data_IF_189400361241
#
_entry.id   IF_189400361241
#
_cell.length_a   1.000
_cell.length_b   1.000
_cell.length_c   1.000
_cell.angle_alpha   90.00
_cell.angle_beta   90.00
_cell.angle_gamma   90.00
#
_symmetry.space_group_name_H-M   'P 1'
#
loop_
_entity.id
_entity.type
_entity.pdbx_description
1 polymer ?
#
# COMPACT_ATOMS: atom_id res chain seq x y z
N UNK A 1 -28.17 -51.58 20.53
CA UNK A 1 -26.66 -51.50 20.17
C UNK A 1 -26.78 -50.60 19.10
N UNK A 2 -25.75 -49.94 18.78
CA UNK A 2 -25.89 -49.06 17.56
C UNK A 2 -24.32 -49.13 17.14
N UNK A 3 -24.64 -49.64 15.99
CA UNK A 3 -22.93 -50.30 15.23
C UNK A 3 -22.83 -49.18 13.95
N UNK A 4 -22.19 -48.89 13.86
CA UNK A 4 -21.70 -46.93 13.16
C UNK A 4 -20.46 -48.02 12.29
N UNK A 5 -20.61 -48.47 11.30
CA UNK A 5 -20.15 -48.81 9.83
C UNK A 5 -19.25 -47.45 9.50
N UNK A 6 -18.08 -47.81 8.79
CA UNK A 6 -16.95 -46.83 8.52
C UNK A 6 -16.49 -47.62 7.52
N UNK A 7 -16.14 -46.78 6.10
CA UNK A 7 -15.13 -46.94 4.82
C UNK A 7 -14.32 -46.06 4.82
N UNK A 8 -13.08 -46.71 5.02
CA UNK A 8 -11.62 -45.54 4.65
C UNK A 8 -11.21 -46.43 3.66
N UNK A 9 -10.69 -45.73 2.24
CA UNK A 9 -9.93 -45.91 1.53
C UNK A 9 -8.51 -45.82 0.98
N UNK A 10 -7.74 -46.42 0.96
CA UNK A 10 -6.00 -46.10 1.00
C UNK A 10 -5.33 -46.55 -0.15
N UNK A 11 -4.49 -45.83 -0.78
CA UNK A 11 -3.91 -45.99 -2.05
C UNK A 11 -2.44 -46.57 -1.28
N UNK A 12 -1.78 -48.03 -1.23
CA UNK A 12 -0.74 -48.86 -1.18
C UNK A 12 -0.15 -48.98 -2.34
N UNK A 13 1.33 -48.56 -3.11
CA UNK A 13 1.85 -49.22 -4.49
C UNK A 13 0.85 -48.91 -5.82
N UNK A 14 -0.05 -47.97 -5.60
CA UNK A 14 -1.07 -47.69 -7.05
C UNK A 14 -2.30 -48.43 -6.88
N UNK A 15 -2.52 -49.32 -6.17
CA UNK A 15 -3.49 -50.54 -5.69
C UNK A 15 -4.74 -49.75 -4.67
N UNK A 16 -5.96 -49.60 -5.33
CA UNK A 16 -7.09 -49.37 -3.35
C UNK A 16 -6.75 -50.11 -3.03
N UNK A 17 -6.74 -50.08 -1.29
CA UNK A 17 -7.47 -51.16 -0.59
C UNK A 17 -8.57 -50.81 -0.15
N UNK A 18 -9.62 -51.34 -0.22
CA UNK A 18 -10.72 -51.70 1.10
C UNK A 18 -10.63 -51.99 2.32
N UNK A 19 -10.44 -51.35 3.65
CA UNK A 19 -10.57 -51.98 4.86
C UNK A 19 -11.94 -51.70 5.66
N UNK A 20 -12.81 -52.48 5.65
CA UNK A 20 -13.77 -52.36 6.46
C UNK A 20 -13.34 -53.09 7.66
N UNK A 21 -13.85 -51.94 8.72
CA UNK A 21 -13.45 -52.21 10.47
C UNK A 21 -14.84 -52.09 10.88
N UNK A 22 -15.09 -53.38 11.21
CA UNK A 22 -16.36 -53.32 12.94
C UNK A 22 -15.65 -53.10 14.25
N UNK A 23 -15.69 -51.71 14.74
CA UNK A 23 -15.07 -51.42 16.26
C UNK A 23 -16.49 -51.27 17.03
N UNK A 24 -16.22 -52.01 17.67
CA UNK A 24 -17.61 -52.18 19.14
C UNK A 24 -17.10 -51.41 19.78
N UNK A 25 -18.76 -50.43 19.84
CA UNK A 25 -18.59 -48.97 21.07
C UNK A 25 -18.42 -49.48 22.26
N UNK A 26 -17.72 -49.89 22.54
CA UNK A 26 -17.51 -50.24 24.51
C UNK A 26 -18.01 -48.62 25.16
N UNK A 27 -19.12 -48.97 25.54
CA UNK A 27 -19.14 -47.72 26.24
C UNK A 27 -18.45 -47.87 27.86
N UNK A 28 -17.68 -46.54 27.66
CA UNK A 28 -16.79 -46.76 29.20
C UNK A 28 -17.54 -46.12 29.54
N UNK A 29 -17.31 -46.62 30.96
CA UNK A 29 -17.99 -45.91 31.95
C UNK A 29 -16.65 -44.73 33.00
N UNK A 30 -17.38 -43.86 32.25
CA UNK A 30 -16.08 -42.80 32.58
C UNK A 30 -15.42 -42.35 34.45
N UNK A 31 -14.48 -42.59 33.99
CA UNK A 31 -13.67 -42.24 35.19
C UNK A 31 -13.50 -40.59 34.91
N UNK A 32 -13.58 -39.77 36.15
CA UNK A 32 -13.27 -38.03 35.61
C UNK A 32 -11.65 -38.22 35.13
N UNK A 33 -11.50 -38.20 34.56
CA UNK A 33 -10.13 -37.15 33.58
C UNK A 33 -9.82 -35.89 34.49
N UNK A 34 -9.02 -36.06 35.09
CA UNK A 34 -8.88 -34.58 35.25
C UNK A 34 -8.28 -33.30 34.59
N UNK A 35 -9.53 -32.62 34.07
CA UNK A 35 -8.76 -31.49 33.28
C UNK A 35 -7.85 -30.67 33.72
N UNK A 36 -6.64 -30.98 33.70
CA UNK A 36 -5.25 -30.63 33.30
C UNK A 36 -5.80 -29.35 32.17
N UNK A 37 -6.22 -28.33 32.72
CA UNK A 37 -6.14 -27.02 31.67
C UNK A 37 -5.03 -27.16 30.85
N UNK A 38 -5.83 -27.08 29.41
CA UNK A 38 -3.83 -27.03 28.52
C UNK A 38 -3.74 -25.19 28.82
N UNK A 39 -2.20 -24.81 29.29
CA UNK A 39 -1.77 -23.56 28.75
C UNK A 39 -2.57 -23.07 27.85
N UNK A 40 -3.02 -21.75 28.10
CA UNK A 40 -3.26 -20.95 27.20
C UNK A 40 -2.90 -20.98 25.89
N UNK A 41 -2.63 -21.31 24.77
CA UNK A 41 -2.22 -20.94 23.17
C UNK A 41 -1.85 -19.35 23.31
N UNK A 42 -0.27 -19.16 23.54
CA UNK A 42 -0.16 -17.87 23.29
C UNK A 42 -0.64 -16.73 21.97
N UNK A 43 -2.17 -16.53 22.47
CA UNK A 43 -2.20 -15.35 21.41
C UNK A 43 -1.71 -14.07 20.93
N UNK A 44 -0.62 -14.14 21.65
CA UNK A 44 0.41 -13.58 21.02
C UNK A 44 0.61 -13.48 20.18
N UNK A 45 0.75 -14.33 18.80
CA UNK A 45 1.41 -14.28 17.14
C UNK A 45 0.19 -13.86 17.05
N UNK A 46 -1.50 -13.76 17.65
CA UNK A 46 -3.09 -13.37 16.31
C UNK A 46 -2.67 -12.39 16.17
N UNK A 47 -2.36 -11.00 17.61
CA UNK A 47 -2.05 -9.95 17.75
C UNK A 47 -1.55 -9.19 16.93
N UNK A 48 -0.73 -9.50 16.50
CA UNK A 48 0.72 -8.53 15.79
C UNK A 48 0.16 -8.60 13.96
N UNK A 49 -0.46 -9.38 13.81
CA UNK A 49 -0.95 -9.52 12.15
C UNK A 49 -2.56 -8.27 11.77
N UNK A 50 -2.98 -7.87 12.97
CA UNK A 50 -4.15 -6.89 12.81
C UNK A 50 -4.49 -5.80 12.14
N UNK A 51 -3.16 -5.06 12.08
CA UNK A 51 -2.97 -3.55 11.57
C UNK A 51 -1.72 -3.74 10.20
N UNK A 52 -2.07 -4.75 9.24
CA UNK A 52 -1.33 -4.88 8.09
C UNK A 52 -2.32 -3.97 7.03
N UNK A 53 -1.65 -3.50 6.06
CA UNK A 53 -2.26 -2.43 4.84
C UNK A 53 -2.79 -3.68 3.88
N UNK A 54 -4.01 -3.55 3.42
CA UNK A 54 -4.64 -4.17 1.96
C UNK A 54 -3.15 -4.87 1.64
N UNK A 55 -2.19 -4.00 1.01
CA UNK A 55 -1.23 -4.00 -0.18
C UNK A 55 0.27 -5.02 0.73
N UNK A 56 0.30 -4.82 1.79
CA UNK A 56 1.10 -5.86 2.26
C UNK A 56 0.84 -6.75 2.75
N UNK A 57 -1.01 -7.39 3.28
CA UNK A 57 -1.45 -8.69 3.32
C UNK A 57 -1.40 -9.35 1.56
N UNK A 58 -1.31 -8.51 0.81
CA UNK A 58 -1.49 -9.39 -0.68
C UNK A 58 0.07 -9.36 -1.41
N UNK A 59 0.86 -8.46 -0.68
CA UNK A 59 1.63 -7.85 -1.67
C UNK A 59 1.63 -7.86 -2.96
N UNK A 60 0.63 -6.61 -3.09
CA UNK A 60 0.28 -6.01 -4.49
C UNK A 60 1.38 -5.08 -4.50
N UNK A 61 1.58 -4.29 -5.88
CA UNK A 61 1.68 -3.48 -6.74
C UNK A 61 2.57 -2.34 -5.96
N UNK A 62 1.80 -2.23 -4.88
CA UNK A 62 1.73 -0.51 -3.83
C UNK A 62 2.42 -0.77 -2.65
N UNK A 63 3.18 -1.94 -2.60
CA UNK A 63 3.62 -2.11 -1.67
C UNK A 63 4.82 -1.10 -0.88
N UNK A 64 5.33 -0.63 -0.19
CA UNK A 64 6.05 0.27 0.97
C UNK A 64 5.19 1.48 1.50
N UNK A 65 4.14 0.99 2.01
CA UNK A 65 2.99 2.54 2.35
C UNK A 65 3.80 2.00 4.16
N UNK A 66 4.55 1.06 4.84
CA UNK A 66 4.94 1.31 5.99
C UNK A 66 6.57 1.64 6.09
N UNK A 67 7.43 2.04 5.15
CA UNK A 67 8.32 2.22 5.33
C UNK A 67 8.02 3.47 5.05
N UNK A 68 7.29 4.34 4.17
CA UNK A 68 6.72 5.37 3.88
C UNK A 68 6.28 5.96 5.82
N UNK A 69 5.61 5.45 6.11
CA UNK A 69 4.88 5.86 7.59
C UNK A 69 5.87 6.07 8.95
N UNK A 70 7.14 4.93 8.25
CA UNK A 70 8.32 4.69 9.40
C UNK A 70 9.30 6.18 8.67
N UNK A 71 9.11 6.34 7.83
CA UNK A 71 10.12 7.70 7.48
C UNK A 71 9.27 8.72 7.48
N UNK A 72 8.22 9.50 7.71
CA UNK A 72 7.54 10.34 8.01
C UNK A 72 7.40 10.34 9.24
N UNK A 73 7.22 9.70 10.45
CA UNK A 73 7.60 9.66 11.55
C UNK A 73 6.18 9.20 12.56
N UNK A 74 6.71 8.91 14.02
CA UNK A 74 5.40 8.68 14.79
C UNK A 74 4.70 10.49 14.77
N UNK A 75 5.23 11.47 15.09
CA UNK A 75 4.44 12.85 14.86
C UNK A 75 4.00 12.87 13.96
N UNK A 76 4.06 12.62 12.63
CA UNK A 76 3.09 13.09 11.88
C UNK A 76 1.50 12.40 11.83
N UNK A 77 0.73 13.56 11.83
CA UNK A 77 -0.77 13.68 12.41
C UNK A 77 -1.34 12.79 11.80
N UNK A 78 -0.92 12.02 10.09
CA UNK A 78 -2.06 10.99 10.06
C UNK A 78 -1.41 9.45 10.78
N UNK A 79 -0.47 9.79 11.39
CA UNK A 79 0.29 8.33 11.47
C UNK A 79 -0.82 7.63 12.06
N UNK A 80 -0.77 6.30 11.53
CA UNK A 80 -1.69 4.65 12.53
C UNK A 80 -3.15 4.97 11.42
N UNK A 81 -3.84 5.95 11.23
CA UNK A 81 -4.09 5.69 10.14
C UNK A 81 -4.41 4.77 9.62
N UNK A 82 -5.48 4.02 9.36
CA UNK A 82 -6.40 2.78 8.33
C UNK A 82 -7.98 3.30 7.95
N UNK A 83 -8.17 2.74 6.86
CA UNK A 83 -9.28 3.26 6.38
C UNK A 83 -9.84 1.51 5.31
N UNK A 84 -11.08 1.10 6.29
CA UNK A 84 -11.63 -0.05 6.03
C UNK A 84 -12.08 -0.30 4.40
N UNK A 85 -12.44 -0.77 3.40
CA UNK A 85 -12.73 -0.53 1.92
C UNK A 85 -13.92 -0.84 2.48
N UNK A 86 -14.36 0.00 0.99
CA UNK A 86 -15.70 0.32 1.30
C UNK A 86 -16.47 -0.73 1.12
N UNK A 87 -17.98 -0.80 1.50
CA UNK A 87 -18.63 -2.52 1.22
C UNK A 87 -18.97 -2.63 -0.42
N UNK A 88 -18.95 -3.97 -0.65
CA UNK A 88 -19.46 -4.31 -1.69
C UNK A 88 -20.64 -3.60 -2.80
N UNK A 89 -20.67 -3.50 -3.74
CA UNK A 89 -21.72 -2.38 -4.35
C UNK A 89 -21.99 -1.24 -3.90
N UNK A 90 -21.15 -0.67 -2.73
CA UNK A 90 -21.27 0.61 -2.46
C UNK A 90 -20.75 1.68 -3.44
N UNK A 91 -21.76 2.44 -3.51
CA UNK A 91 -22.20 3.53 -5.14
C UNK A 91 -21.91 5.04 -4.01
N UNK A 92 -20.62 5.55 -4.98
CA UNK A 92 -21.03 7.11 -4.00
C UNK A 92 -20.86 7.99 -5.89
N UNK A 93 -21.62 9.19 -5.98
CA UNK A 93 -21.96 9.47 -7.21
C UNK A 93 -22.21 9.02 -8.20
N UNK A 94 -22.72 7.69 -8.52
CA UNK A 94 -23.11 7.10 -9.37
C UNK A 94 -21.68 5.97 -9.59
N UNK A 95 -20.78 6.23 -9.08
CA UNK A 95 -19.50 5.09 -9.23
C UNK A 95 -19.64 4.03 -8.06
N UNK A 96 -19.10 2.79 -8.36
CA UNK A 96 -18.42 1.53 -7.90
C UNK A 96 -17.20 1.70 -7.20
N UNK A 97 -17.26 2.73 -5.74
CA UNK A 97 -16.07 3.40 -5.42
C UNK A 97 -14.92 1.81 -4.83
N UNK A 98 -15.50 0.97 -4.83
CA UNK A 98 -14.86 -0.45 -4.05
C UNK A 98 -14.10 -0.77 -4.97
N UNK A 99 -15.23 -1.54 -6.46
CA UNK A 99 -14.39 -1.81 -7.68
C UNK A 99 -12.97 -0.72 -7.56
N UNK A 100 -13.41 0.48 -8.15
CA UNK A 100 -12.02 1.89 -8.14
C UNK A 100 -11.05 1.35 -7.50
N UNK A 101 -11.06 1.35 -6.54
CA UNK A 101 -9.92 1.55 -5.29
C UNK A 101 -9.38 0.05 -5.58
N UNK A 102 -10.05 -1.06 -6.10
CA UNK A 102 -9.52 -2.15 -6.27
C UNK A 102 -8.83 -2.38 -7.48
N UNK A 103 -8.83 -1.80 -8.39
CA UNK A 103 -8.53 -1.77 -9.67
C UNK A 103 -7.36 -0.99 -9.80
N UNK A 104 -7.46 0.05 -8.91
CA UNK A 104 -5.91 0.87 -8.33
C UNK A 104 -5.08 -0.07 -8.08
N UNK A 105 -5.71 -0.40 -6.87
CA UNK A 105 -4.56 -1.50 -6.22
C UNK A 105 -4.05 -2.20 -6.68
N UNK A 106 -3.96 -2.86 -7.99
CA UNK A 106 -4.17 -4.05 -8.76
C UNK A 106 -4.55 -5.31 -8.00
N UNK A 107 -5.95 -5.49 -7.02
CA UNK A 107 -6.17 -6.30 -6.37
C UNK A 107 -8.12 -6.57 -7.05
N UNK A 108 -8.01 -8.38 -7.11
CA UNK A 108 -9.40 -8.26 -7.37
C UNK A 108 -10.44 -8.83 -6.35
N UNK A 109 -11.66 -8.61 -6.21
CA UNK A 109 -12.46 -9.32 -5.45
C UNK A 109 -12.24 -10.93 -5.22
N UNK A 110 -11.93 -11.93 -6.08
CA UNK A 110 -11.87 -12.84 -5.58
C UNK A 110 -10.71 -12.97 -4.67
N UNK A 111 -9.01 -12.40 -4.86
CA UNK A 111 -8.32 -12.60 -4.18
C UNK A 111 -8.47 -11.84 -2.84
N UNK A 112 -9.65 -10.88 -2.20
CA UNK A 112 -9.95 -10.69 -1.02
C UNK A 112 -10.84 -11.97 -0.30
N UNK A 113 -11.69 -12.64 -1.35
CA UNK A 113 -12.26 -13.96 -0.80
C UNK A 113 -11.39 -15.14 -0.35
N UNK A 114 -10.25 -15.86 -1.43
CA UNK A 114 -10.25 -16.44 -1.37
C UNK A 114 -8.78 -16.37 -0.03
N UNK A 115 -8.24 -15.46 0.35
CA UNK A 115 -7.58 -15.15 1.87
C UNK A 115 -8.55 -14.67 2.79
N UNK A 116 -9.57 -14.91 2.41
CA UNK A 116 -10.42 -14.86 3.48
C UNK A 116 -10.48 -13.38 4.29
N UNK A 117 -10.15 -12.11 3.42
CA UNK A 117 -10.03 -11.26 4.34
C UNK A 117 -11.29 -10.08 4.03
N UNK A 118 -11.92 -10.48 5.45
CA UNK A 118 -12.88 -10.17 6.09
C UNK A 118 -13.21 -8.49 6.25
N UNK A 119 -12.33 -7.94 6.44
CA UNK A 119 -12.25 -5.97 6.75
C UNK A 119 -10.80 -5.56 6.40
N UNK A 120 -10.37 -5.62 5.00
CA UNK A 120 -9.36 -5.19 4.54
C UNK A 120 -9.06 -3.66 4.71
N UNK A 121 -8.34 -3.66 5.45
CA UNK A 121 -7.85 -1.84 5.79
C UNK A 121 -6.90 -1.52 4.87
N UNK A 122 -6.94 0.04 4.26
CA UNK A 122 -5.67 0.53 3.25
C UNK A 122 -5.27 1.75 4.20
N UNK A 123 -3.72 1.72 4.67
CA UNK A 123 -3.54 2.95 5.04
C UNK A 123 -3.54 4.18 4.70
N UNK A 124 -3.33 5.44 5.07
CA UNK A 124 -3.59 6.89 5.44
C UNK A 124 -2.40 6.99 3.75
N UNK A 125 -0.97 6.56 3.96
CA UNK A 125 0.27 6.75 3.30
C UNK A 125 -0.51 6.73 1.58
N UNK A 126 -1.51 5.45 1.51
CA UNK A 126 -1.96 5.81 0.47
C UNK A 126 -3.13 6.74 -0.39
N UNK A 127 -3.38 7.49 0.40
CA UNK A 127 -4.16 8.57 0.00
C UNK A 127 -3.29 10.09 0.24
N UNK A 128 -3.25 10.74 -0.88
CA UNK A 128 -2.63 11.98 -0.93
C UNK A 128 -3.24 13.06 0.25
N UNK A 129 -2.09 13.71 1.21
CA UNK A 129 -2.73 14.72 2.46
C UNK A 129 -3.72 15.13 2.34
N UNK A 130 -3.79 16.19 1.32
CA UNK A 130 -5.27 17.03 0.91
C UNK A 130 -6.55 16.11 0.89
N UNK A 131 -6.27 14.76 0.59
CA UNK A 131 -7.50 14.30 0.65
C UNK A 131 -8.51 14.29 2.08
N UNK A 132 -7.62 14.48 3.08
CA UNK A 132 -7.81 14.00 4.65
C UNK A 132 -8.50 15.86 5.23
N UNK A 133 -9.52 15.87 5.99
CA UNK A 133 -10.00 16.62 6.71
C UNK A 133 -9.15 16.57 8.44
N UNK A 134 -8.88 17.84 8.68
CA UNK A 134 -8.45 17.25 10.42
C UNK A 134 -10.22 17.98 10.77
N UNK A 135 -10.55 17.00 11.59
CA UNK A 135 -12.08 17.21 12.21
C UNK A 135 -11.23 17.45 13.32
N UNK A 136 -11.59 19.21 14.27
CA UNK A 136 -11.89 18.89 15.85
C UNK A 136 -12.68 18.08 15.97
N UNK A 137 -11.98 17.95 17.64
CA UNK A 137 -12.65 17.10 18.01
C UNK A 137 -13.48 18.09 19.02
N UNK A 138 -15.03 17.96 19.13
CA UNK A 138 -15.61 19.19 19.88
C UNK A 138 -15.61 18.32 20.81
N UNK A 139 -15.08 17.72 22.08
CA UNK A 139 -14.82 17.13 23.01
C UNK A 139 -12.84 17.50 22.91
N UNK A 140 -12.86 18.05 24.49
CA UNK A 140 -11.58 18.60 25.19
C UNK A 140 -10.22 16.94 25.44
N UNK A 141 -9.38 16.56 24.97
CA UNK A 141 -8.40 15.43 24.72
C UNK A 141 -9.28 14.15 24.42
N UNK A 142 -9.90 14.38 23.56
CA UNK A 142 -10.59 13.44 22.70
C UNK A 142 -9.63 13.52 21.30
N UNK A 143 -8.99 12.46 21.22
CA UNK A 143 -8.09 12.23 19.49
C UNK A 143 -8.96 13.02 18.26
N UNK A 144 -8.71 13.71 17.58
CA UNK A 144 -8.67 14.33 16.66
C UNK A 144 -9.62 12.98 15.54
N UNK A 145 -10.41 13.19 15.42
CA UNK A 145 -11.12 12.07 14.24
C UNK A 145 -9.94 12.19 13.03
N UNK A 146 -9.62 11.74 12.02
CA UNK A 146 -9.23 11.65 10.69
C UNK A 146 -10.07 10.98 9.94
N UNK A 147 -10.62 11.91 8.71
CA UNK A 147 -11.27 11.54 7.79
C UNK A 147 -10.68 11.80 6.47
N UNK A 148 -11.16 10.60 5.75
CA UNK A 148 -10.89 11.13 3.71
C UNK A 148 -12.43 12.20 4.06
N UNK A 149 -12.00 13.05 2.99
CA UNK A 149 -12.74 13.69 2.17
C UNK A 149 -14.09 12.68 1.49
N UNK A 150 -14.97 13.60 1.09
CA UNK A 150 -16.16 13.32 0.88
C UNK A 150 -15.71 12.79 -0.77
N UNK A 151 -15.58 14.16 -1.20
CA UNK A 151 -15.27 14.49 -2.60
C UNK A 151 -13.88 15.03 -2.35
N UNK A 152 -12.67 15.48 -3.47
CA UNK A 152 -11.56 16.48 -3.52
C UNK A 152 -11.30 17.14 -5.10
N UNK A 153 -10.51 18.04 -5.09
CA UNK A 153 -10.57 18.73 -6.56
C UNK A 153 -9.62 17.58 -7.09
N UNK A 154 -10.18 17.54 -8.19
CA UNK A 154 -9.54 16.35 -9.47
C UNK A 154 -8.02 17.17 -9.48
N UNK A 155 -7.35 16.26 -9.42
CA UNK A 155 -5.75 16.07 -9.28
C UNK A 155 -5.40 15.45 -10.81
N UNK A 156 -4.41 16.55 -11.56
CA UNK A 156 -3.43 15.87 -12.64
C UNK A 156 -3.02 14.33 -12.50
N UNK A 157 -3.44 14.06 -13.58
CA UNK A 157 -3.57 12.71 -13.96
C UNK A 157 -4.56 11.56 -13.51
N UNK A 158 -5.62 11.94 -12.69
CA UNK A 158 -6.78 11.66 -12.36
C UNK A 158 -7.62 11.37 -14.06
N UNK A 159 -8.32 10.23 -13.80
CA UNK A 159 -9.02 9.42 -15.12
C UNK A 159 -10.43 10.49 -15.16
N UNK A 160 -10.97 10.43 -16.08
CA UNK A 160 -12.12 11.18 -16.47
C UNK A 160 -13.48 10.32 -15.84
N UNK A 161 -13.00 9.26 -15.80
CA UNK A 161 -14.06 8.35 -14.89
C UNK A 161 -14.08 8.34 -13.32
N UNK A 162 -13.33 8.61 -12.95
CA UNK A 162 -12.96 9.49 -11.71
C UNK A 162 -13.77 10.80 -11.34
N UNK A 163 -13.96 11.10 -12.60
CA UNK A 163 -14.90 12.72 -11.99
C UNK A 163 -16.07 12.57 -12.14
N UNK A 164 -17.26 13.26 -10.98
CA UNK A 164 -18.42 13.21 -10.98
C UNK A 164 -18.79 13.77 -11.78
N UNK A 165 -19.89 13.22 -12.78
CA UNK A 165 -20.22 13.91 -14.38
C UNK A 165 -21.55 14.54 -13.81
N UNK A 166 -22.31 14.02 -12.71
CA UNK A 166 -23.73 14.68 -12.87
C UNK A 166 -23.66 14.85 -11.07
N UNK A 167 -24.63 16.18 -10.45
CA UNK A 167 -25.29 16.22 -9.46
C UNK A 167 -24.31 17.09 -8.77
N UNK A 168 -24.57 17.11 -7.27
CA UNK A 168 -24.36 18.90 -6.83
C UNK A 168 -22.68 18.59 -6.69
N UNK A 169 -22.00 17.41 -6.72
CA UNK A 169 -20.51 17.16 -6.37
C UNK A 169 -19.69 17.56 -7.87
N UNK A 170 -20.39 17.93 -9.29
CA UNK A 170 -20.59 17.82 -10.71
C UNK A 170 -18.76 18.70 -10.78
N UNK A 171 -18.05 17.95 -11.61
CA UNK A 171 -16.23 18.40 -11.66
C UNK A 171 -15.44 17.83 -10.80
N UNK A 172 -15.88 17.41 -9.60
CA UNK A 172 -15.00 17.13 -8.40
C UNK A 172 -14.93 15.58 -8.53
N UNK A 173 -13.76 15.07 -7.75
CA UNK A 173 -13.28 13.74 -7.82
C UNK A 173 -13.59 13.54 -6.73
N UNK A 174 -13.65 11.77 -6.61
CA UNK A 174 -13.89 11.10 -5.24
C UNK A 174 -12.10 10.80 -4.53
N UNK A 175 -11.76 10.77 -3.71
CA UNK A 175 -11.05 10.20 -3.32
C UNK A 175 -10.24 9.14 -3.15
N UNK A 176 -9.38 8.65 -4.24
CA UNK A 176 -8.61 7.21 -5.08
C UNK A 176 -7.76 6.82 -4.40
N UNK A 177 -7.14 5.72 -3.58
CA UNK A 177 -5.67 5.00 -3.49
C UNK A 177 -4.74 5.31 -4.30
N UNK A 178 -3.48 5.72 -4.29
CA UNK A 178 -2.30 5.55 -5.37
C UNK A 178 -1.51 4.27 -5.00
N UNK A 179 -0.41 3.90 -5.85
CA UNK A 179 -0.04 2.12 -5.99
C UNK A 179 1.15 2.71 -5.77
N UNK A 180 1.92 4.24 -6.06
CA UNK A 180 2.75 4.44 -5.91
C UNK A 180 3.14 5.47 -4.91
N UNK A 181 2.79 5.12 -3.96
CA UNK A 181 3.26 6.05 -2.76
C UNK A 181 4.40 6.52 -2.19
N UNK A 182 5.77 6.45 -2.85
CA UNK A 182 7.12 7.00 -3.01
C UNK A 182 7.45 8.00 -4.19
N UNK A 183 6.35 7.85 -5.37
CA UNK A 183 6.47 8.69 -6.00
C UNK A 183 5.39 10.18 -5.75
N UNK A 184 4.18 9.79 -5.16
CA UNK A 184 3.56 11.14 -5.37
C UNK A 184 3.76 11.58 -4.32
N UNK A 185 4.59 11.50 -3.25
CA UNK A 185 5.03 12.16 -2.08
C UNK A 185 6.07 12.61 -2.34
N UNK A 186 7.17 12.05 -3.09
CA UNK A 186 8.36 13.06 -3.58
C UNK A 186 8.11 14.03 -4.82
N UNK A 187 7.26 14.03 -5.25
CA UNK A 187 6.73 14.91 -6.58
C UNK A 187 6.24 16.02 -5.36
N UNK A 188 5.07 15.63 -4.83
CA UNK A 188 4.66 17.29 -3.81
C UNK A 188 6.18 17.26 -3.28
N UNK A 189 6.68 18.67 -3.92
CA UNK A 189 7.83 19.07 -3.03
C UNK A 189 7.00 19.45 -1.88
N UNK A 190 8.03 19.27 -0.16
CA UNK A 190 7.56 19.50 0.70
C UNK A 190 7.40 21.14 0.70
N UNK A 191 6.17 21.67 0.53
CA UNK A 191 5.46 22.57 0.55
C UNK A 191 5.85 22.90 1.99
N UNK A 192 7.19 23.98 1.94
CA UNK A 192 7.81 23.81 3.45
C UNK A 192 6.83 23.90 4.46
N UNK A 193 6.34 22.45 4.89
CA UNK A 193 5.54 23.15 6.13
C UNK A 193 5.97 23.86 7.00
N UNK A 194 5.79 24.91 6.89
CA UNK A 194 6.11 26.17 8.21
C UNK A 194 4.60 25.84 8.74
N UNK A 195 5.12 24.73 10.08
CA UNK A 195 4.57 24.50 11.46
C UNK A 195 4.62 26.18 11.45
N UNK A 196 3.27 26.77 11.41
CA UNK A 196 3.23 27.89 11.67
C UNK A 196 3.37 28.24 12.96
N UNK A 197 4.34 28.75 13.53
CA UNK A 197 4.71 28.63 14.77
C UNK A 197 3.16 29.95 15.73
N UNK A 198 2.87 29.27 16.56
CA UNK A 198 1.52 29.49 16.77
C UNK A 198 1.65 31.47 16.77
N UNK A 199 1.57 32.43 16.42
CA UNK A 199 2.18 33.31 16.14
C UNK A 199 1.52 34.27 17.32
N UNK A 200 2.02 34.40 18.06
CA UNK A 200 1.35 34.90 19.68
C UNK A 200 0.67 36.00 19.66
N UNK A 201 -0.49 35.46 19.98
CA UNK A 201 -1.51 36.24 20.30
C UNK A 201 -1.05 37.99 20.61
N UNK A 202 -1.36 39.24 19.91
CA UNK A 202 -0.78 40.47 20.48
C UNK A 202 -1.27 40.64 21.94
N UNK A 203 -0.10 41.00 22.39
CA UNK A 203 -0.22 41.26 24.12
C UNK A 203 -1.43 42.08 24.14
N UNK A 204 -2.53 41.81 24.59
CA UNK A 204 -3.70 42.72 25.44
C UNK A 204 -3.22 42.85 26.38
N UNK A 205 -2.58 44.29 26.72
CA UNK A 205 -2.67 45.00 27.76
C UNK A 205 -3.64 45.33 28.63
N UNK A 206 -4.64 44.54 29.53
CA UNK A 206 -5.09 44.64 30.70
C UNK A 206 -5.26 43.73 31.87
N UNK A 207 -4.61 44.01 32.85
CA UNK A 207 -4.85 44.10 34.15
C UNK A 207 -5.53 42.57 34.59
N UNK A 208 -4.96 42.33 35.56
CA UNK A 208 -5.07 41.83 37.25
C UNK A 208 -5.61 40.60 37.37
N UNK A 209 -5.16 39.41 37.91
CA UNK A 209 -5.69 38.23 38.56
C UNK A 209 -4.72 36.96 39.33
N UNK A 210 -4.84 36.98 40.54
CA UNK A 210 -3.46 36.80 41.34
C UNK A 210 -3.16 35.35 41.36
N UNK A 211 -1.68 35.77 41.93
CA UNK A 211 -0.77 34.41 42.32
C UNK A 211 -0.78 33.35 43.45
N UNK A 212 -1.80 32.67 42.78
CA UNK A 212 -2.11 31.67 43.59
C UNK A 212 -2.30 30.11 43.07
N UNK A 213 -1.39 29.40 41.69
CA UNK A 213 -1.58 27.94 42.03
C UNK A 213 -0.14 28.02 40.93
N UNK A 214 1.12 28.02 41.86
CA UNK A 214 2.30 27.40 41.27
C UNK A 214 2.08 26.05 41.89
N UNK A 215 1.87 24.69 41.54
CA UNK A 215 2.41 23.69 41.57
C UNK A 215 4.11 23.19 40.89
N UNK A 216 4.92 23.26 41.72
CA UNK A 216 5.93 22.73 41.11
C UNK A 216 5.75 21.44 40.37
N UNK A 217 5.75 20.77 39.00
CA UNK A 217 5.75 19.35 39.31
C UNK A 217 7.48 18.94 38.90
N UNK A 218 7.77 18.00 39.23
CA UNK A 218 9.08 17.71 39.14
C UNK A 218 9.14 16.10 38.75
N UNK A 219 9.85 15.73 37.30
CA UNK A 219 10.03 14.81 36.85
C UNK A 219 10.20 13.46 37.26
N UNK A 220 9.71 12.77 37.66
CA UNK A 220 10.21 11.26 38.17
C UNK A 220 11.35 10.56 37.27
N UNK A 221 12.61 10.60 37.24
CA UNK A 221 13.33 9.87 36.28
C UNK A 221 12.99 8.15 36.37
N UNK A 222 11.87 7.06 35.80
CA UNK A 222 12.05 5.67 36.15
C UNK A 222 13.02 5.32 35.10
N UNK A 223 14.48 4.68 36.29
CA UNK A 223 15.53 3.67 35.81
C UNK A 223 14.92 2.34 36.07
N UNK A 224 14.49 1.71 35.05
CA UNK A 224 14.26 0.31 35.35
C UNK A 224 15.13 -0.24 33.99
N UNK A 225 16.40 -0.80 33.78
CA UNK A 225 17.15 -1.63 33.48
C UNK A 225 17.58 -2.64 33.76
N UNK A 226 17.17 -3.67 34.27
CA UNK A 226 17.96 -4.86 34.08
C UNK A 226 16.82 -6.26 34.52
N UNK A 227 17.34 -7.03 33.83
CA UNK A 227 16.97 -8.62 34.88
C UNK A 227 15.87 -9.64 33.35
N UNK A 228 16.56 -9.58 32.38
CA UNK A 228 16.28 -11.70 31.79
C UNK A 228 17.38 -11.75 31.34
N UNK A 229 18.13 -12.64 32.40
CA UNK A 229 19.05 -13.78 31.78
C UNK A 229 18.34 -14.85 31.62
N UNK A 230 18.33 -15.39 30.31
CA UNK A 230 18.85 -16.92 29.81
C UNK A 230 18.57 -18.14 30.36
N UNK A 231 17.36 -18.79 30.73
CA UNK A 231 16.83 -19.96 30.58
C UNK A 231 16.98 -20.85 29.28
N UNK A 232 17.74 -21.49 28.30
CA UNK A 232 17.46 -22.62 27.47
C UNK A 232 16.97 -23.45 27.95
N UNK A 233 16.42 -25.11 27.78
CA UNK A 233 16.41 -26.03 28.12
C UNK A 233 16.91 -26.67 26.85
N UNK A 234 18.17 -27.11 27.06
CA UNK A 234 18.63 -28.09 26.16
C UNK A 234 17.83 -29.54 26.33
N UNK A 235 16.90 -29.62 25.69
CA UNK A 235 16.53 -31.08 25.28
C UNK A 235 17.14 -32.09 24.17
N UNK A 236 17.90 -33.24 24.70
CA UNK A 236 18.37 -34.33 23.75
C UNK A 236 17.30 -35.07 23.43
N UNK A 237 16.85 -34.93 22.03
CA UNK A 237 15.75 -35.73 21.70
C UNK A 237 16.74 -36.45 20.34
N UNK A 238 17.07 -37.81 20.62
CA UNK A 238 17.02 -39.02 19.23
C UNK A 238 17.26 -38.51 18.02
N UNK A 239 18.86 -38.86 17.29
CA UNK A 239 18.88 -39.01 16.11
C UNK A 239 18.18 -40.68 15.13
N UNK A 240 17.47 -40.48 14.63
CA UNK A 240 16.85 -41.33 13.62
C UNK A 240 15.96 -40.41 12.35
N UNK A 241 16.15 -40.89 11.47
CA UNK A 241 15.87 -40.39 10.11
C UNK A 241 15.89 -38.98 10.13
N UNK A 242 16.42 -38.98 9.34
CA UNK A 242 16.06 -37.53 8.43
C UNK A 242 17.07 -37.23 7.10
N UNK A 243 17.31 -38.25 6.10
CA UNK A 243 18.30 -37.98 5.25
C UNK A 243 17.33 -37.50 3.96
N UNK A 244 15.77 -37.57 4.02
CA UNK A 244 15.09 -36.93 3.30
C UNK A 244 15.19 -35.76 3.22
N UNK A 245 15.24 -34.90 4.49
CA UNK A 245 15.13 -33.63 4.26
C UNK A 245 16.53 -32.68 3.95
N UNK A 246 17.70 -33.91 3.41
CA UNK A 246 19.10 -33.03 3.44
C UNK A 246 18.44 -32.62 1.45
N UNK A 247 17.90 -33.61 1.17
CA UNK A 247 18.05 -33.53 -0.35
C UNK A 247 16.95 -32.30 -1.33
N UNK A 248 16.08 -32.18 -0.21
CA UNK A 248 14.95 -30.79 -0.47
C UNK A 248 15.67 -29.37 -0.12
N UNK A 249 16.64 -29.81 0.85
CA UNK A 249 17.62 -28.39 1.42
C UNK A 249 18.89 -27.76 0.14
N UNK A 250 18.96 -29.05 -0.70
CA UNK A 250 20.08 -28.91 -1.36
C UNK A 250 19.65 -28.62 -2.55
N UNK A 251 18.28 -28.94 -3.25
CA UNK A 251 17.53 -27.87 -4.29
C UNK A 251 17.17 -26.50 -4.13
N UNK A 252 16.89 -26.04 -2.95
CA UNK A 252 16.09 -25.03 -2.31
C UNK A 252 18.08 -24.04 -2.74
N UNK A 253 19.05 -24.94 -2.25
CA UNK A 253 19.96 -23.75 -1.93
C UNK A 253 20.70 -23.60 -4.02
N UNK A 254 20.70 -24.99 -4.49
CA UNK A 254 20.65 -24.87 -6.25
C UNK A 254 19.50 -23.67 -6.94
N UNK A 255 18.59 -23.29 -6.30
CA UNK A 255 17.50 -22.28 -6.55
C UNK A 255 17.56 -21.24 -6.63
N UNK A 256 18.05 -20.94 -5.24
CA UNK A 256 18.69 -19.92 -4.69
C UNK A 256 19.68 -19.20 -5.45
N UNK A 257 21.12 -20.25 -5.73
CA UNK A 257 22.04 -19.95 -6.65
C UNK A 257 21.31 -18.98 -7.73
N UNK A 258 20.59 -20.01 -9.01
CA UNK A 258 20.25 -19.18 -10.23
C UNK A 258 19.80 -18.11 -10.36
N UNK A 259 18.60 -17.63 -9.42
CA UNK A 259 17.68 -16.64 -8.86
C UNK A 259 19.29 -15.05 -8.85
N UNK A 260 20.41 -15.75 -7.83
CA UNK A 260 21.84 -14.50 -8.11
C UNK A 260 22.34 -14.45 -9.06
N UNK A 261 21.89 -15.48 -9.64
CA UNK A 261 23.46 -15.52 -11.20
C UNK A 261 22.06 -14.83 -11.59
N UNK A 262 21.18 -14.62 -12.17
CA UNK A 262 19.64 -14.03 -12.79
C UNK A 262 19.78 -12.86 -12.49
N UNK A 263 19.66 -12.77 -11.10
CA UNK A 263 19.65 -11.14 -11.07
C UNK A 263 20.97 -10.16 -11.88
N UNK A 264 22.40 -11.01 -11.54
CA UNK A 264 23.48 -10.85 -11.61
C UNK A 264 23.54 -10.04 -12.91
N UNK A 265 23.00 -11.02 -14.18
CA UNK A 265 22.65 -10.86 -15.57
C UNK A 265 21.54 -9.44 -16.08
N UNK A 266 20.58 -9.59 -15.54
CA UNK A 266 19.61 -8.66 -15.44
C UNK A 266 20.95 -6.94 -15.01
N UNK A 267 20.87 -7.20 -14.24
CA UNK A 267 21.82 -5.74 -13.81
C UNK A 267 22.75 -5.48 -14.90
N UNK A 268 23.44 -6.73 -15.45
CA UNK A 268 24.77 -6.75 -16.03
C UNK A 268 23.75 -5.80 -17.52
N UNK A 269 22.32 -6.77 -17.67
CA UNK A 269 22.22 -5.73 -19.35
C UNK A 269 21.37 -4.62 -18.85
N UNK A 270 21.02 -4.37 -17.62
CA UNK A 270 20.56 -2.84 -17.70
C UNK A 270 21.63 -1.92 -17.58
N UNK A 271 22.73 -2.00 -17.37
CA UNK A 271 23.95 -0.81 -17.48
C UNK A 271 24.14 -1.43 -18.63
N UNK A 272 24.20 -1.78 -19.66
CA UNK A 272 24.59 -1.72 -20.72
C UNK A 272 23.51 -1.16 -21.90
N UNK A 273 21.94 -1.54 -21.53
CA UNK A 273 21.00 -0.64 -22.20
C UNK A 273 21.22 0.86 -21.57
N UNK A 274 21.86 1.37 -20.47
CA UNK A 274 22.03 2.35 -20.33
C UNK A 274 23.09 3.07 -21.63
N UNK A 275 23.99 2.55 -20.91
CA UNK A 275 25.64 2.88 -21.77
C UNK A 275 25.07 3.17 -23.64
N UNK A 276 24.20 2.51 -23.90
CA UNK A 276 23.84 2.04 -25.37
C UNK A 276 22.92 3.30 -25.17
N UNK A 277 22.01 3.75 -24.69
CA UNK A 277 21.37 4.94 -24.58
C UNK A 277 21.83 6.43 -24.25
N UNK A 278 23.22 6.35 -23.66
CA UNK A 278 23.66 7.47 -23.34
C UNK A 278 24.67 7.82 -24.79
N UNK A 279 25.08 6.72 -25.54
CA UNK A 279 25.67 6.67 -26.73
C UNK A 279 24.98 7.16 -28.01
N UNK A 280 23.78 7.44 -27.54
CA UNK A 280 22.73 7.43 -28.93
C UNK A 280 22.29 8.87 -28.74
N UNK A 281 22.23 9.29 -27.24
CA UNK A 281 21.93 10.66 -27.22
C UNK A 281 23.18 11.88 -27.27
N UNK A 282 24.29 11.06 -26.92
CA UNK A 282 26.24 11.72 -27.78
C UNK A 282 25.57 11.83 -29.41
N UNK A 283 25.74 10.63 -30.10
CA UNK A 283 25.70 10.85 -31.29
C UNK A 283 24.16 11.87 -31.73
N UNK A 284 23.43 12.04 -31.65
CA UNK A 284 21.94 12.73 -31.57
C UNK A 284 22.92 14.39 -31.49
N UNK A 285 23.12 14.80 -30.08
CA UNK A 285 23.14 15.60 -29.97
C UNK A 285 24.87 16.56 -31.09
N UNK A 286 25.89 15.43 -31.21
CA UNK A 286 27.20 15.62 -32.36
C UNK A 286 26.01 16.11 -33.55
N UNK A 287 24.82 15.03 -34.11
CA UNK A 287 24.38 15.62 -35.40
C UNK A 287 23.73 16.85 -35.41
N UNK A 288 22.97 17.16 -34.21
CA UNK A 288 22.62 18.53 -33.78
C UNK A 288 23.50 20.23 -33.85
N UNK A 289 24.92 19.50 -33.70
CA UNK A 289 26.22 20.40 -33.68
C UNK A 289 26.17 20.30 -34.75
N UNK A 290 26.20 19.65 -35.41
CA UNK A 290 27.04 19.73 -37.39
C UNK A 290 25.34 20.26 -38.10
N UNK A 291 24.60 20.48 -38.08
CA UNK A 291 23.50 21.37 -38.37
C UNK A 291 23.74 22.70 -38.59
N UNK A 292 23.89 23.05 -36.87
CA UNK A 292 24.14 24.61 -36.81
C UNK A 292 25.59 25.13 -37.52
N UNK A 293 26.62 24.44 -37.65
CA UNK A 293 28.53 24.89 -38.16
C UNK A 293 28.00 25.43 -39.60
N UNK A 294 26.81 25.15 -40.22
CA UNK A 294 26.64 25.75 -41.97
C UNK A 294 25.52 26.18 -42.06
N UNK A 295 25.20 27.45 -41.61
CA UNK A 295 23.94 27.94 -42.27
C UNK A 295 24.34 28.49 -43.88
N UNK A 296 24.23 27.29 -44.41
CA UNK A 296 24.06 27.73 -46.13
C UNK A 296 22.77 28.96 -45.93
N UNK A 297 23.06 29.76 -46.87
CA UNK A 297 22.27 30.74 -47.14
C UNK A 297 20.89 30.32 -47.30
N UNK A 298 19.54 30.12 -46.60
CA UNK A 298 18.46 30.05 -47.14
C UNK A 298 18.07 31.07 -47.82
N UNK A 299 17.60 30.62 -49.11
CA UNK A 299 17.29 31.22 -50.22
C UNK A 299 16.06 32.07 -49.89
N UNK A 300 16.49 33.33 -50.18
CA UNK A 300 15.32 34.46 -49.55
C UNK A 300 13.86 34.73 -50.06
N UNK A 301 12.89 33.28 -49.27
CA UNK A 301 11.84 33.17 -49.82
C UNK A 301 10.84 34.23 -49.77
N UNK A 302 11.16 35.64 -48.99
CA UNK A 302 10.34 36.52 -49.05
C UNK A 302 10.22 36.47 -50.35
N UNK A 303 10.69 36.71 -51.83
CA UNK A 303 10.35 36.70 -52.74
C UNK A 303 8.60 35.99 -53.44
N UNK A 304 8.82 35.31 -53.02
CA UNK A 304 7.70 33.90 -53.21
C UNK A 304 5.94 34.22 -52.91
N UNK A 305 6.13 34.94 -51.99
CA UNK A 305 4.64 35.13 -50.78
C UNK A 305 3.97 35.96 -51.40
N UNK A 306 3.89 36.66 -52.98
CA UNK A 306 3.03 38.08 -53.61
C UNK A 306 2.32 37.43 -54.39
N UNK A 307 1.83 36.42 -54.69
CA UNK A 307 0.99 35.90 -55.81
C UNK A 307 -0.64 35.25 -55.92
N UNK A 308 -0.17 35.05 -54.39
CA UNK A 308 -1.97 33.65 -54.23
C UNK A 308 -2.96 34.58 -53.47
N UNK A 309 -3.04 35.62 -53.77
CA UNK A 309 -4.28 36.47 -52.55
C UNK A 309 -5.12 37.24 -53.66
N UNK A 310 -5.49 37.04 -54.97
CA UNK A 310 -6.25 37.87 -56.05
C UNK A 310 -7.26 37.14 -56.66
N UNK A 311 -7.61 35.82 -56.11
CA UNK A 311 -8.81 35.72 -56.85
C UNK A 311 -9.71 34.75 -55.86
N UNK A 312 -10.27 35.44 -54.56
CA UNK A 312 -11.23 34.68 -54.04
C UNK A 312 -12.57 35.84 -53.25
N UNK A 313 -12.90 37.21 -54.52
CA UNK A 313 -14.18 37.79 -54.09
C UNK A 313 -15.04 38.05 -55.44
N UNK A 314 -15.62 36.82 -56.45
CA UNK A 314 -16.52 36.75 -57.11
C UNK A 314 -17.54 35.51 -56.98
N UNK A 315 -18.70 35.98 -56.19
CA UNK A 315 -19.50 34.47 -56.18
C UNK A 315 -20.84 34.51 -55.52
N UNK A 316 -21.41 35.63 -55.23
CA UNK A 316 -22.51 35.65 -54.50
C UNK A 316 -23.60 36.72 -55.44
N UNK A 317 -24.37 35.90 -56.31
CA UNK A 317 -25.47 36.15 -57.04
C UNK A 317 -26.59 35.34 -56.92
N UNK A 318 -27.46 36.00 -56.01
CA UNK A 318 -28.96 35.68 -56.36
C UNK A 318 -29.98 34.84 -56.60
N UNK A 319 -30.75 34.14 -56.36
CA UNK A 319 -32.07 33.53 -57.05
C UNK A 319 -33.09 33.00 -55.91
N UNK A 320 -34.42 33.54 -55.99
CA UNK A 320 -35.23 33.37 -55.63
C UNK A 320 -36.16 31.85 -55.11
#
# INVERSE_FOLDING_TARGET
>A
MQITMFQTFYTQNGQQMLFQGQMPIQQSQGWPVPTVAAPPIPQQRARKRRNLCLCEQLNCSSNGCRELEEQMGEEHWLNGSSFQLPPKGSRRCGMDIRARWLELLGVTEDMLEHNSLLKPEIRWSHFPEHFFKQEESSVPGRPRRRRLKYVVEPMHGMEDKDIIKSGKYRGMAIPLPIVNCKQALGKQQPAAFIYSTPTSPPMSTNNGLPDSMKRKYEPQEFSNAKRFQSMVPTTQQDNVACESSLAELEGVRVAQQQIRDLLSEIKSLRNEVTMLRQGAENEKARQESSRNENPEEAPDLSMICRFLDDDADQGKSTST
#
